data_IF_812458904103
#
_entry.id   IF_812458904103
#
_cell.length_a   1.000
_cell.length_b   1.000
_cell.length_c   1.000
_cell.angle_alpha   90.00
_cell.angle_beta   90.00
_cell.angle_gamma   90.00
#
_symmetry.space_group_name_H-M   'P 1'
#
loop_
_entity.id
_entity.type
_entity.pdbx_description
1 polymer ?
#
# COMPACT_ATOMS: atom_id res chain seq x y z
N UNK A 1 12.75 -8.80 13.92
CA UNK A 1 12.30 -7.69 13.86
C UNK A 1 10.65 -7.71 13.59
N UNK A 2 10.14 -6.14 14.35
CA UNK A 2 8.86 -5.93 14.72
C UNK A 2 8.33 -5.00 13.41
N UNK A 3 9.51 -4.33 12.49
CA UNK A 3 9.44 -3.41 11.91
C UNK A 3 10.03 -3.29 10.54
N UNK A 4 9.97 -2.76 9.06
CA UNK A 4 10.84 -2.85 8.18
C UNK A 4 9.88 -2.66 6.91
N UNK A 5 10.43 -2.34 5.81
CA UNK A 5 9.97 -1.95 5.06
C UNK A 5 10.69 -2.39 3.40
N UNK A 6 10.02 -2.77 2.48
CA UNK A 6 10.25 -3.30 1.28
C UNK A 6 9.81 -2.10 0.09
N UNK A 7 10.60 -1.94 -0.93
CA UNK A 7 9.83 -1.80 -2.36
C UNK A 7 8.62 -2.26 -3.06
N UNK A 8 7.58 -1.92 -3.80
CA UNK A 8 6.62 -2.22 -4.34
C UNK A 8 5.96 -1.34 -5.33
N UNK A 9 5.13 -2.03 -6.19
CA UNK A 9 4.42 -1.33 -7.49
C UNK A 9 3.13 -1.23 -6.98
N UNK A 10 2.69 -0.19 -7.38
CA UNK A 10 0.73 0.31 -7.01
C UNK A 10 0.20 -0.43 -8.13
N UNK A 11 -0.64 -0.87 -7.89
CA UNK A 11 -1.59 -2.27 -9.37
C UNK A 11 -2.63 -1.46 -9.35
N UNK A 12 -3.21 -0.98 -8.36
CA UNK A 12 -5.04 -0.70 -8.02
C UNK A 12 -4.92 0.40 -6.86
N UNK A 13 -5.62 1.36 -6.49
CA UNK A 13 -6.33 2.25 -5.52
C UNK A 13 -7.92 2.04 -5.69
N UNK A 14 -8.33 1.46 -4.53
CA UNK A 14 -9.80 1.86 -4.34
C UNK A 14 -10.04 2.15 -2.79
N UNK A 15 -10.61 3.52 -3.32
CA UNK A 15 -11.08 3.89 -1.90
C UNK A 15 -12.68 2.94 -1.48
N UNK A 16 -12.53 2.50 -0.09
CA UNK A 16 -13.67 2.13 1.11
C UNK A 16 -14.12 2.69 2.30
N UNK A 17 -15.90 2.90 1.84
CA UNK A 17 -15.88 3.59 3.36
C UNK A 17 -16.84 2.53 4.28
N UNK A 18 -15.77 2.73 5.45
CA UNK A 18 -16.02 1.75 6.40
C UNK A 18 -16.95 2.44 7.54
N UNK A 19 -17.93 2.39 8.11
CA UNK A 19 -19.07 3.01 9.04
C UNK A 19 -18.26 4.51 8.94
N UNK A 20 -18.72 5.29 7.77
CA UNK A 20 -18.46 6.67 7.65
C UNK A 20 -17.01 7.23 7.39
N UNK A 21 -15.93 6.46 7.29
CA UNK A 21 -14.79 6.38 7.52
C UNK A 21 -13.61 6.15 6.32
N UNK A 22 -13.04 7.06 5.53
CA UNK A 22 -12.44 6.09 4.13
C UNK A 22 -11.43 5.80 4.53
N UNK A 23 -10.81 4.65 4.05
CA UNK A 23 -9.37 3.85 3.52
C UNK A 23 -9.03 3.58 2.35
N UNK A 24 -8.08 2.99 2.37
CA UNK A 24 -7.96 2.91 1.05
C UNK A 24 -7.40 1.66 0.95
N UNK A 25 -7.73 0.39 -0.06
CA UNK A 25 -7.23 -0.69 -0.61
C UNK A 25 -6.56 -0.38 -1.61
N UNK A 26 -5.09 -0.70 -1.08
CA UNK A 26 -3.78 -0.23 -2.05
C UNK A 26 -3.11 -2.02 -2.48
N UNK A 27 -3.66 -2.00 -3.90
CA UNK A 27 -2.87 -3.35 -4.37
C UNK A 27 -1.34 -3.22 -4.70
N UNK A 28 -0.75 -3.85 -4.44
CA UNK A 28 0.74 -3.83 -4.49
C UNK A 28 1.41 -5.17 -4.90
N UNK A 29 2.21 -5.32 -5.59
CA UNK A 29 3.00 -6.13 -6.40
C UNK A 29 4.46 -5.79 -6.18
N UNK A 30 5.50 -6.95 -6.17
CA UNK A 30 6.84 -6.86 -6.13
C UNK A 30 7.37 -6.03 -7.20
N UNK A 31 8.47 -5.32 -7.21
CA UNK A 31 8.73 -4.86 -8.51
C UNK A 31 9.33 -5.44 -9.65
N UNK A 32 9.60 -6.78 -8.91
CA UNK A 32 10.65 -7.85 -9.49
C UNK A 32 9.70 -9.02 -9.65
N UNK A 33 8.63 -9.05 -9.55
CA UNK A 33 7.35 -9.67 -9.86
C UNK A 33 6.39 -9.24 -10.46
N UNK A 34 6.07 -7.98 -11.55
CA UNK A 34 4.99 -7.54 -11.41
C UNK A 34 3.62 -8.02 -11.87
N UNK A 35 4.29 -9.17 -12.68
CA UNK A 35 2.77 -10.38 -12.95
C UNK A 35 2.34 -11.43 -11.66
N UNK A 36 3.07 -10.92 -10.50
CA UNK A 36 2.97 -11.95 -9.23
C UNK A 36 2.05 -12.09 -8.52
N UNK A 37 2.46 -12.31 -7.30
CA UNK A 37 0.81 -12.40 -6.44
C UNK A 37 0.51 -10.91 -6.24
N UNK A 38 -0.75 -10.44 -5.82
CA UNK A 38 -1.06 -9.28 -5.23
C UNK A 38 -1.20 -9.21 -3.81
N UNK A 39 -0.71 -7.95 -3.32
CA UNK A 39 -0.98 -7.59 -1.73
C UNK A 39 -1.89 -6.98 -1.64
N UNK A 40 -3.41 -7.04 -0.85
CA UNK A 40 -3.76 -6.00 -0.29
C UNK A 40 -3.41 -4.81 0.76
N UNK A 41 -3.09 -3.85 0.90
CA UNK A 41 -2.85 -3.30 1.77
C UNK A 41 -3.68 -1.95 2.22
N UNK A 42 -4.77 -2.53 3.30
CA UNK A 42 -6.09 -1.38 3.70
C UNK A 42 -5.29 -0.25 4.58
N UNK A 43 -5.51 0.78 4.21
CA UNK A 43 -5.04 2.03 5.03
C UNK A 43 -5.35 3.03 5.16
N UNK A 44 -5.34 3.91 6.35
CA UNK A 44 -5.72 5.31 5.76
C UNK A 44 -5.01 6.51 4.27
N UNK A 45 -6.34 7.19 4.35
CA UNK A 45 -5.50 8.43 3.01
C UNK A 45 -4.02 9.04 3.74
N UNK A 46 -4.15 9.16 5.09
CA UNK A 46 -2.92 9.98 5.70
C UNK A 46 -1.64 9.58 6.03
N UNK A 47 -1.88 7.85 5.30
CA UNK A 47 -0.82 6.85 5.60
C UNK A 47 -0.49 7.13 4.22
N UNK A 48 -0.93 7.69 2.82
CA UNK A 48 -0.39 7.24 1.87
C UNK A 48 0.38 8.88 1.19
N UNK A 49 1.11 8.67 0.32
CA UNK A 49 1.64 10.03 -0.62
C UNK A 49 -0.16 10.53 -1.44
N UNK A 50 -0.18 12.28 -1.50
CA UNK A 50 -1.39 12.33 -1.82
C UNK A 50 -1.37 12.07 -3.24
N UNK A 51 -0.19 12.18 -4.08
CA UNK A 51 -0.50 11.95 -5.35
C UNK A 51 -0.12 10.83 -5.87
N UNK A 52 -0.58 9.41 -4.77
CA UNK A 52 -0.55 7.98 -4.83
C UNK A 52 -1.19 7.65 -6.30
N UNK A 53 -0.78 7.34 -7.21
CA UNK A 53 -1.08 6.51 -8.49
C UNK A 53 -0.83 5.23 -9.31
N UNK A 54 -1.77 4.71 -9.41
CA UNK A 54 -0.94 2.98 -10.00
C UNK A 54 -0.45 3.20 -11.02
N UNK A 55 1.02 2.73 -10.55
CA UNK A 55 2.09 2.38 -11.12
C UNK A 55 3.43 2.96 -10.48
N UNK A 56 3.10 3.58 -9.55
CA UNK A 56 3.73 4.15 -8.64
C UNK A 56 4.85 3.07 -7.69
N UNK A 57 5.69 3.89 -7.68
CA UNK A 57 6.94 2.65 -7.13
C UNK A 57 7.10 3.42 -5.41
N UNK A 58 6.51 2.79 -4.32
CA UNK A 58 6.68 3.18 -3.30
C UNK A 58 7.60 2.22 -2.23
N UNK A 59 7.82 2.65 -0.98
CA UNK A 59 8.11 1.83 -0.13
C UNK A 59 7.20 1.57 1.04
N UNK A 60 7.02 0.01 0.97
CA UNK A 60 6.01 0.15 1.73
C UNK A 60 6.60 -0.25 3.60
N UNK A 61 6.03 0.65 4.47
CA UNK A 61 6.01 0.58 5.69
C UNK A 61 5.75 -0.75 6.66
N UNK A 62 6.05 -1.71 7.13
CA UNK A 62 5.50 -2.51 7.99
C UNK A 62 5.49 -2.45 10.01
N UNK A 63 4.79 -2.51 10.32
CA UNK A 63 4.82 -3.29 11.69
C UNK A 63 4.22 -4.31 11.85
N UNK A 64 4.64 -5.53 12.87
CA UNK A 64 3.92 -6.45 13.50
C UNK A 64 3.80 -7.36 12.04
N UNK A 65 4.03 -6.64 11.09
CA UNK A 65 3.43 -7.92 9.71
C UNK A 65 2.77 -7.19 9.02
N UNK A 66 1.87 -5.99 9.84
CA UNK A 66 0.82 -4.82 9.39
C UNK A 66 1.68 -3.63 8.63
N UNK A 67 0.81 -3.40 7.36
CA UNK A 67 1.21 -2.34 7.03
C UNK A 67 0.96 -1.16 7.41
N UNK A 68 1.68 0.05 7.76
CA UNK A 68 1.13 0.76 8.25
C UNK A 68 1.39 2.39 7.65
N UNK A 69 2.56 2.57 6.52
CA UNK A 69 1.76 3.49 5.67
C UNK A 69 3.00 2.80 4.58
N UNK A 70 2.46 4.21 3.71
CA UNK A 70 3.64 4.34 2.01
C UNK A 70 4.12 5.29 1.93
N UNK A 71 5.35 5.30 1.56
CA UNK A 71 6.04 6.81 1.23
C UNK A 71 6.78 6.56 -0.61
N UNK A 72 7.09 7.32 -1.35
CA UNK A 72 7.34 7.66 -2.34
C UNK A 72 9.18 7.87 -2.59
#
# INVERSE_FOLDING_TARGET
>A
MLKGSRPAIVKKIQPVSIHGQISLDVYLVDPQEPDGQVTLARIGPESVPRDLEPGDRVEVHYLLGVVTSLTK
#
